data_IF_568868667803
#
_entry.id   IF_568868667803
#
_cell.length_a   1.000
_cell.length_b   1.000
_cell.length_c   1.000
_cell.angle_alpha   90.00
_cell.angle_beta   90.00
_cell.angle_gamma   90.00
#
_symmetry.space_group_name_H-M   'P 1'
#
loop_
_entity.id
_entity.type
_entity.pdbx_description
1 polymer ?
#
# COMPACT_ATOMS: atom_id res chain seq x y z
N UNK A 1 24.28 1.27 16.11
CA UNK A 1 25.64 2.30 16.14
C UNK A 1 24.97 3.42 15.19
N UNK A 2 24.44 4.87 15.96
CA UNK A 2 23.61 5.77 16.05
C UNK A 2 25.00 7.17 15.52
N UNK A 3 24.73 7.53 13.96
CA UNK A 3 25.79 8.23 13.42
C UNK A 3 25.21 10.07 14.19
N UNK A 4 26.21 10.77 14.50
CA UNK A 4 26.49 12.06 15.21
C UNK A 4 25.82 13.34 14.43
N UNK A 5 24.85 12.85 12.95
CA UNK A 5 24.66 14.05 12.15
C UNK A 5 23.43 13.85 11.60
N UNK A 6 22.50 13.33 12.76
CA UNK A 6 21.11 14.09 12.53
C UNK A 6 19.99 14.45 11.00
N UNK A 7 20.62 13.12 10.60
CA UNK A 7 19.56 13.02 8.74
C UNK A 7 19.47 11.39 9.04
N UNK A 8 18.20 11.04 9.88
CA UNK A 8 17.49 10.35 9.30
C UNK A 8 16.69 9.84 8.18
N UNK A 9 17.65 9.30 7.19
CA UNK A 9 17.18 8.66 6.09
C UNK A 9 15.69 7.49 6.15
N UNK A 10 15.08 7.88 6.94
CA UNK A 10 13.94 6.90 6.98
C UNK A 10 13.28 6.58 5.77
N UNK A 11 13.73 6.70 4.37
CA UNK A 11 12.62 6.42 3.71
C UNK A 11 12.65 4.84 3.25
N UNK A 12 11.84 4.69 4.00
CA UNK A 12 11.35 2.74 3.96
C UNK A 12 11.25 2.87 2.44
N UNK A 13 12.18 1.27 1.95
CA UNK A 13 11.56 1.38 0.56
C UNK A 13 10.04 0.01 0.53
N UNK A 14 9.54 0.56 -0.18
CA UNK A 14 8.52 0.09 -0.84
C UNK A 14 8.40 -1.75 -0.55
N UNK A 15 9.75 -2.30 -0.77
CA UNK A 15 9.99 -3.48 -0.12
C UNK A 15 9.99 -3.88 1.74
N UNK A 16 9.40 -3.13 2.24
CA UNK A 16 10.24 -2.92 3.22
C UNK A 16 8.41 -2.52 4.44
N UNK A 17 7.85 -1.59 3.27
CA UNK A 17 6.41 -1.47 3.72
C UNK A 17 5.69 -2.78 3.53
N UNK A 18 5.79 -3.59 1.98
CA UNK A 18 5.38 -4.77 1.62
C UNK A 18 5.58 -6.24 2.39
N UNK A 19 6.43 -5.89 2.72
CA UNK A 19 6.46 -6.86 3.75
C UNK A 19 6.06 -6.55 5.06
N UNK A 20 6.02 -4.96 5.91
CA UNK A 20 5.46 -5.08 6.90
C UNK A 20 4.13 -5.24 7.29
N UNK A 21 3.19 -4.65 5.50
CA UNK A 21 1.79 -4.49 5.96
C UNK A 21 1.31 -6.04 5.56
N UNK A 22 2.35 -6.88 4.94
CA UNK A 22 1.57 -8.30 4.25
C UNK A 22 1.77 -8.85 5.48
N UNK A 23 3.09 -9.09 5.99
CA UNK A 23 3.05 -9.71 7.37
C UNK A 23 1.85 -9.05 9.05
N UNK A 24 1.14 -8.22 8.69
CA UNK A 24 0.37 -7.70 9.74
C UNK A 24 -1.07 -8.04 9.30
N UNK A 25 -1.33 -8.26 8.02
CA UNK A 25 -2.44 -8.68 7.65
C UNK A 25 -2.66 -10.42 7.27
N UNK A 26 -1.62 -10.80 7.24
CA UNK A 26 -1.33 -12.55 6.91
C UNK A 26 -0.84 -13.51 7.75
N UNK A 27 -0.12 -12.79 9.07
CA UNK A 27 0.69 -13.24 10.08
C UNK A 27 2.09 -13.84 9.13
N UNK A 28 2.04 -14.08 8.17
CA UNK A 28 3.40 -14.31 7.10
C UNK A 28 4.10 -13.80 6.99
N UNK A 29 5.22 -14.06 6.31
CA UNK A 29 6.76 -13.65 5.78
C UNK A 29 6.07 -13.04 4.38
N UNK A 30 6.17 -12.23 3.73
CA UNK A 30 6.15 -11.99 2.50
C UNK A 30 7.64 -12.72 1.72
N UNK A 31 7.90 -13.17 0.57
CA UNK A 31 8.86 -14.20 0.20
C UNK A 31 9.58 -13.05 -0.69
N UNK A 32 10.78 -13.06 -0.08
CA UNK A 32 12.03 -12.20 -0.66
C UNK A 32 11.95 -12.13 -2.10
N UNK A 33 11.70 -13.10 -2.77
CA UNK A 33 11.83 -13.07 -4.31
C UNK A 33 10.22 -12.07 -5.03
N UNK A 34 9.14 -12.16 -3.76
CA UNK A 34 8.16 -11.79 -4.23
C UNK A 34 7.91 -10.09 -4.37
N UNK A 35 8.79 -9.64 -3.86
CA UNK A 35 8.41 -7.83 -3.67
C UNK A 35 8.48 -7.71 -5.23
N UNK A 36 7.33 -7.74 -6.13
CA UNK A 36 7.86 -7.15 -7.30
C UNK A 36 7.31 -5.77 -6.88
N UNK A 37 7.98 -4.49 -7.67
CA UNK A 37 7.10 -2.93 -8.07
C UNK A 37 5.82 -3.30 -8.95
N UNK A 38 4.99 -3.81 -7.74
CA UNK A 38 3.20 -3.92 -8.17
C UNK A 38 2.77 -3.65 -7.05
N UNK A 39 1.62 -3.43 -7.49
CA UNK A 39 0.54 -2.42 -6.77
C UNK A 39 -0.05 -3.80 -5.46
N UNK A 40 -0.40 -4.88 -6.09
CA UNK A 40 -0.51 -6.16 -5.33
C UNK A 40 0.67 -7.10 -4.83
N UNK A 41 0.41 -6.93 -3.68
CA UNK A 41 1.23 -7.88 -2.77
C UNK A 41 1.12 -9.50 -2.56
N UNK A 42 0.11 -9.90 -2.59
CA UNK A 42 -0.51 -10.99 -2.65
C UNK A 42 -1.83 -11.22 -2.45
N UNK A 43 -2.45 -12.37 -2.15
CA UNK A 43 -3.97 -12.77 -1.22
C UNK A 43 -3.67 -13.87 -0.65
N UNK A 44 -4.63 -13.82 1.05
CA UNK A 44 -4.36 -14.31 1.98
C UNK A 44 -5.84 -14.53 2.21
N UNK A 45 -6.16 -15.69 2.94
CA UNK A 45 -7.63 -16.07 3.62
C UNK A 45 -8.86 -14.85 2.50
N UNK A 46 -8.71 -15.47 1.21
CA UNK A 46 -9.46 -14.30 0.42
C UNK A 46 -9.82 -13.43 0.48
N UNK A 47 -8.87 -12.46 0.96
CA UNK A 47 -8.41 -10.95 1.35
C UNK A 47 -7.33 -10.91 0.11
N UNK A 48 -7.17 -10.03 -0.60
CA UNK A 48 -6.35 -9.04 -1.26
C UNK A 48 -5.73 -8.25 -1.27
N UNK A 49 -4.63 -8.19 -0.89
CA UNK A 49 -3.33 -7.18 0.11
C UNK A 49 -2.67 -5.97 -1.07
N UNK A 50 -2.78 -5.20 -1.12
CA UNK A 50 -2.55 -4.13 -2.25
C UNK A 50 -1.88 -2.79 -1.54
N UNK A 51 -0.72 -2.14 -1.43
CA UNK A 51 -0.01 -1.36 -1.31
C UNK A 51 0.24 0.00 -2.26
N UNK A 52 -0.26 1.01 -2.34
CA UNK A 52 -0.22 2.28 -2.94
C UNK A 52 1.47 3.08 -2.41
N UNK A 53 2.68 3.26 -2.79
CA UNK A 53 3.38 3.51 -2.52
C UNK A 53 4.24 4.09 -3.04
N UNK A 54 5.45 4.99 -3.38
CA UNK A 54 6.10 5.72 -3.92
C UNK A 54 5.78 6.14 -5.93
N UNK A 55 4.46 6.13 -6.21
CA UNK A 55 3.86 6.01 -7.61
C UNK A 55 4.34 5.02 -8.13
N UNK A 56 3.71 3.67 -7.43
CA UNK A 56 4.08 1.71 -8.27
C UNK A 56 3.37 1.92 -9.30
N UNK A 57 2.12 3.04 -9.67
CA UNK A 57 1.23 2.90 -10.83
C UNK A 57 1.89 3.72 -11.91
N UNK A 58 2.99 4.63 -11.71
CA UNK A 58 3.57 5.48 -12.66
C UNK A 58 2.75 6.49 -12.70
N UNK A 59 2.73 7.92 -12.14
CA UNK A 59 2.46 9.29 -11.78
C UNK A 59 1.23 9.60 -12.37
N UNK A 60 0.36 9.24 -12.34
CA UNK A 60 -1.00 10.24 -12.69
C UNK A 60 -1.72 10.80 -11.68
N UNK A 61 -1.08 11.29 -11.19
CA UNK A 61 -0.74 11.93 -9.60
C UNK A 61 -2.83 13.24 -9.76
N UNK A 62 -3.07 13.58 -8.24
CA UNK A 62 -3.28 15.01 -8.64
C UNK A 62 -2.58 15.69 -7.41
N UNK A 63 -1.58 14.58 -6.10
CA UNK A 63 -0.54 14.94 -5.64
C UNK A 63 0.05 13.85 -4.98
N UNK A 64 0.14 12.62 -5.58
CA UNK A 64 1.24 11.87 -5.15
C UNK A 64 0.82 10.50 -5.28
N UNK A 65 1.29 9.65 -6.18
CA UNK A 65 0.71 8.39 -5.77
C UNK A 65 0.26 7.38 -5.50
N UNK A 66 0.36 7.77 -4.00
CA UNK A 66 0.17 7.16 -2.80
C UNK A 66 -1.72 7.12 -2.48
N UNK A 67 -2.57 7.63 -3.43
CA UNK A 67 -3.65 7.93 -3.04
C UNK A 67 -4.68 7.21 -3.75
N UNK A 68 -5.65 6.40 -3.24
CA UNK A 68 -7.15 5.47 -3.72
C UNK A 68 -7.85 6.57 -4.51
N UNK A 69 -7.80 6.73 -6.00
CA UNK A 69 -8.67 7.26 -7.08
C UNK A 69 -9.46 5.96 -7.43
N UNK A 70 -10.26 6.57 -8.08
CA UNK A 70 -11.26 5.60 -8.80
C UNK A 70 -10.40 5.14 -10.51
N UNK A 71 -9.11 5.81 -10.83
CA UNK A 71 -8.28 5.43 -12.07
C UNK A 71 -7.30 4.53 -11.31
N UNK A 72 -6.83 4.96 -10.05
CA UNK A 72 -5.92 3.81 -9.46
C UNK A 72 -6.88 2.63 -9.17
N UNK A 73 -7.74 2.33 -8.68
CA UNK A 73 -8.49 1.11 -8.47
C UNK A 73 -8.79 0.76 -9.89
N UNK A 74 -9.41 0.91 -10.72
CA UNK A 74 -9.21 0.31 -12.25
C UNK A 74 -7.62 -0.15 -12.80
N UNK A 75 -6.71 0.13 -12.31
CA UNK A 75 -5.49 -0.31 -12.72
C UNK A 75 -4.87 -1.48 -11.65
N UNK A 76 -5.61 -1.52 -10.72
CA UNK A 76 -5.36 -2.51 -9.36
C UNK A 76 -5.65 -4.20 -10.65
N UNK A 77 -5.08 -4.96 -10.48
CA UNK A 77 -5.14 -6.39 -10.49
C UNK A 77 -6.97 -6.56 -9.44
N UNK A 78 -7.87 -7.25 -10.72
CA UNK A 78 -9.03 -7.67 -10.39
C UNK A 78 -8.94 -8.81 -9.03
N UNK A 79 -10.03 -8.72 -8.37
CA UNK A 79 -10.10 -9.97 -6.89
C UNK A 79 -10.72 -10.10 -6.50
N UNK A 80 -11.57 -10.97 -6.68
CA UNK A 80 -12.72 -12.15 -6.24
C UNK A 80 -12.78 -11.72 -5.19
N UNK A 81 -13.03 -10.96 -3.94
CA UNK A 81 -12.66 -10.88 -2.85
C UNK A 81 -12.63 -9.87 -2.15
N UNK A 82 -12.51 -9.55 -0.83
CA UNK A 82 -12.29 -8.32 0.30
C UNK A 82 -10.63 -8.12 -0.25
N UNK A 83 -10.84 -6.40 -0.57
CA UNK A 83 -9.39 -6.23 -1.20
C UNK A 83 -8.88 -4.62 -0.18
N UNK A 84 -8.17 -5.21 1.13
CA UNK A 84 -7.27 -4.14 1.93
C UNK A 84 -6.18 -3.36 0.97
N UNK A 85 -6.57 -2.17 0.68
CA UNK A 85 -5.57 -1.19 -0.13
C UNK A 85 -5.21 -0.62 1.45
N UNK A 86 -3.55 -0.50 1.48
CA UNK A 86 -2.73 0.45 1.77
C UNK A 86 -2.84 1.69 0.98
N UNK A 87 -2.91 2.62 1.54
CA UNK A 87 -2.62 3.99 0.79
C UNK A 87 -2.49 5.69 1.74
N UNK A 88 -2.56 6.62 1.32
CA UNK A 88 -2.37 7.69 2.52
C UNK A 88 -3.55 8.28 2.29
N UNK A 89 -3.83 8.33 1.25
CA UNK A 89 -5.50 8.97 1.20
C UNK A 89 -6.55 8.00 0.19
N UNK A 90 -7.86 8.53 0.48
CA UNK A 90 -8.69 7.66 -0.61
C UNK A 90 -9.86 8.83 -0.44
N UNK A 91 -10.02 8.88 -2.42
CA UNK A 91 -10.97 9.61 -2.90
C UNK A 91 -12.00 8.94 -3.10
N UNK A 92 -12.52 7.81 -3.03
CA UNK A 92 -13.50 6.60 -3.43
C UNK A 92 -14.15 7.00 -2.17
N UNK A 93 -15.83 7.37 -2.18
CA UNK A 93 -16.90 7.35 -1.56
C UNK A 93 -17.12 5.75 -1.18
N UNK A 94 -17.38 6.29 0.45
CA UNK A 94 -17.81 5.39 1.66
C UNK A 94 -18.96 3.92 0.49
N UNK A 95 -19.99 4.84 -0.33
CA UNK A 95 -20.42 3.53 -0.80
C UNK A 95 -19.85 2.27 -2.25
N UNK A 96 -18.80 3.18 -2.99
CA UNK A 96 -17.76 2.64 -3.71
C UNK A 96 -17.15 1.78 -2.70
N UNK A 97 -16.52 2.02 -1.90
CA UNK A 97 -15.64 1.16 -1.44
C UNK A 97 -16.07 -0.19 -0.46
N UNK A 98 -17.74 -0.44 0.07
CA UNK A 98 -18.44 -1.60 0.12
C UNK A 98 -19.08 -2.06 -1.25
N UNK A 99 -19.47 -1.11 -1.65
CA UNK A 99 -19.82 -2.23 -3.25
C UNK A 99 -18.68 -3.12 -3.74
N UNK A 100 -17.62 -2.86 -3.74
CA UNK A 100 -16.08 -3.54 -4.23
C UNK A 100 -15.19 -4.48 -3.14
N UNK A 101 -16.16 -4.15 -1.90
CA UNK A 101 -15.50 -4.64 -0.81
C UNK A 101 -14.31 -4.44 -0.43
N UNK A 102 -13.26 -2.94 -0.48
CA UNK A 102 -12.31 -2.53 -0.09
C UNK A 102 -12.33 -1.87 1.00
N UNK A 103 -11.41 -2.50 1.89
CA UNK A 103 -11.05 -1.40 3.13
C UNK A 103 -9.63 -1.37 3.09
N UNK A 104 -9.97 0.53 3.28
CA UNK A 104 -8.71 1.37 2.84
C UNK A 104 -8.04 1.34 4.16
N UNK A 105 -6.94 1.08 4.74
CA UNK A 105 -5.23 1.33 5.64
C UNK A 105 -4.48 2.25 5.27
N UNK A 106 -4.27 3.10 6.08
CA UNK A 106 -3.49 4.16 6.04
C UNK A 106 -1.83 3.61 6.09
N UNK A 107 -0.84 4.36 5.33
CA UNK A 107 0.34 3.25 5.16
C UNK A 107 1.38 3.92 6.84
N UNK A 108 1.54 3.15 7.34
CA UNK A 108 2.35 2.86 8.78
C UNK A 108 3.18 4.28 9.33
N UNK A 109 4.08 4.46 8.06
CA UNK A 109 5.43 5.09 8.11
C UNK A 109 5.39 7.13 7.37
N UNK A 110 3.85 8.17 7.22
CA UNK A 110 3.68 8.31 6.51
C UNK A 110 3.16 9.68 7.48
N UNK A 111 4.22 9.21 8.93
CA UNK A 111 3.78 10.36 10.47
C UNK A 111 5.66 11.18 9.69
N UNK A 112 5.02 11.88 9.30
CA UNK A 112 5.76 13.44 9.05
C UNK A 112 6.83 13.62 10.29
N UNK A 113 7.89 13.28 10.50
CA UNK A 113 8.49 13.47 11.72
C UNK A 113 8.54 15.44 11.50
N UNK A 114 8.02 16.08 12.21
CA UNK A 114 8.10 17.20 12.49
C UNK A 114 8.88 17.99 13.41
#
# INVERSE_FOLDING_TARGET
>A
MFDEGGKIRETVSFSDLARHVYFTETGEPLPRGRVTKTPFLGACRGVGIYLLYNGILSDKSAQGGNVLTRSVLAMLPPFDGQKVIYCTGCLLGKDRLQAERILVRQTPYEIKVS
#
